data_IF_946973277498
#
_entry.id   IF_946973277498
#
_cell.length_a   1.000
_cell.length_b   1.000
_cell.length_c   1.000
_cell.angle_alpha   90.00
_cell.angle_beta   90.00
_cell.angle_gamma   90.00
#
_symmetry.space_group_name_H-M   'P 1'
#
loop_
_entity.id
_entity.type
_entity.pdbx_description
1 polymer ?
#
# COMPACT_ATOMS: atom_id res chain seq x y z
N UNK A 1 0.61 -11.56 -45.75
CA UNK A 1 1.08 -9.86 -46.14
C UNK A 1 0.04 -8.84 -45.84
N UNK A 2 -0.17 -8.00 -44.52
CA UNK A 2 0.82 -7.30 -43.91
C UNK A 2 -0.44 -6.79 -42.86
N UNK A 3 0.08 -6.43 -41.40
CA UNK A 3 1.36 -6.15 -40.55
C UNK A 3 0.38 -5.88 -39.43
N UNK A 4 0.52 -6.36 -38.21
CA UNK A 4 0.57 -6.09 -36.83
C UNK A 4 1.17 -4.73 -36.93
N UNK A 5 0.43 -3.22 -36.11
CA UNK A 5 1.09 -2.29 -35.77
C UNK A 5 0.64 -2.36 -34.45
N UNK A 6 1.08 -2.28 -33.61
CA UNK A 6 0.88 -2.55 -31.89
C UNK A 6 1.04 -0.73 -31.36
N UNK A 7 -0.38 -0.85 -30.74
CA UNK A 7 -0.86 0.68 -29.93
C UNK A 7 0.63 0.81 -28.57
N UNK A 8 1.69 1.72 -28.68
CA UNK A 8 2.62 1.46 -27.41
C UNK A 8 2.01 1.88 -26.13
N UNK A 9 2.29 0.87 -25.05
CA UNK A 9 1.32 0.67 -23.88
C UNK A 9 2.35 1.41 -22.79
N UNK A 10 2.16 3.01 -23.58
CA UNK A 10 2.89 4.44 -22.55
C UNK A 10 1.58 5.56 -22.71
N UNK A 11 0.28 5.26 -21.98
CA UNK A 11 -0.69 6.41 -21.69
C UNK A 11 -1.46 5.89 -21.26
N UNK A 12 -1.97 5.38 -19.95
CA UNK A 12 -1.82 6.36 -19.01
C UNK A 12 -1.70 5.81 -16.92
N UNK A 13 -0.92 5.77 -17.01
CA UNK A 13 -0.82 5.49 -15.39
C UNK A 13 -0.67 6.76 -14.74
N UNK A 14 -1.74 7.75 -14.17
CA UNK A 14 -1.80 8.56 -13.13
C UNK A 14 -0.54 9.08 -12.51
N UNK A 15 0.03 10.01 -12.86
CA UNK A 15 0.95 10.72 -12.24
C UNK A 15 1.44 10.37 -10.71
N UNK A 16 -0.48 10.56 -10.13
CA UNK A 16 -0.75 9.95 -8.45
C UNK A 16 0.44 8.72 -8.10
N UNK A 17 0.51 7.88 -9.00
CA UNK A 17 1.14 6.36 -8.58
C UNK A 17 2.40 6.88 -8.48
N UNK A 18 3.15 7.77 -9.01
CA UNK A 18 4.92 7.67 -8.42
C UNK A 18 4.97 8.16 -7.56
N UNK A 19 4.06 8.96 -6.76
CA UNK A 19 4.44 10.05 -5.02
C UNK A 19 4.63 8.24 -4.03
N UNK A 20 4.08 7.39 -4.72
CA UNK A 20 4.07 5.61 -3.90
C UNK A 20 5.54 5.39 -3.48
N UNK A 21 6.01 5.71 -5.00
CA UNK A 21 7.95 4.87 -5.32
C UNK A 21 8.15 5.85 -4.97
N UNK A 22 8.15 7.33 -4.45
CA UNK A 22 8.66 7.87 -3.71
C UNK A 22 9.31 8.00 -2.23
N UNK A 23 9.09 6.62 -1.84
CA UNK A 23 9.92 6.23 -0.33
C UNK A 23 10.97 5.67 -1.00
N UNK A 24 11.84 6.00 -1.68
CA UNK A 24 13.13 5.41 -2.00
C UNK A 24 13.48 6.91 -2.35
N UNK A 25 14.56 7.75 -1.99
CA UNK A 25 15.32 8.90 -2.55
C UNK A 25 15.41 9.88 -3.20
N UNK A 26 14.83 11.27 -2.23
CA UNK A 26 14.96 12.47 -2.46
C UNK A 26 15.02 13.34 -0.95
N UNK A 27 16.36 13.42 -0.20
CA UNK A 27 15.98 14.50 0.66
C UNK A 27 15.99 13.61 2.30
N UNK A 28 16.78 13.28 3.07
CA UNK A 28 16.84 12.76 4.07
C UNK A 28 16.14 13.91 5.24
N UNK A 29 14.67 14.08 4.86
CA UNK A 29 13.90 14.69 6.26
C UNK A 29 14.33 13.20 7.30
N UNK A 30 14.56 13.36 8.38
CA UNK A 30 14.14 12.73 9.73
C UNK A 30 12.76 11.97 9.73
N UNK A 31 12.61 11.00 9.66
CA UNK A 31 10.84 10.32 9.84
C UNK A 31 11.04 10.50 11.45
N UNK A 32 9.83 10.66 12.16
CA UNK A 32 9.80 10.35 13.26
C UNK A 32 9.59 8.49 13.76
N UNK A 33 9.56 8.40 14.47
CA UNK A 33 9.48 7.17 14.99
C UNK A 33 8.40 6.55 14.61
N UNK A 34 6.89 7.19 14.92
CA UNK A 34 5.65 6.76 14.48
C UNK A 34 5.38 7.04 12.76
N UNK A 35 6.08 7.69 11.79
CA UNK A 35 6.30 7.83 10.48
C UNK A 35 6.76 6.40 9.98
N UNK A 36 8.24 5.94 10.73
CA UNK A 36 8.85 4.82 10.56
C UNK A 36 7.79 3.69 10.77
N UNK A 37 6.84 3.53 11.72
CA UNK A 37 6.03 2.27 11.95
C UNK A 37 5.25 2.00 10.99
N UNK A 38 4.65 3.05 10.28
CA UNK A 38 3.56 3.42 9.14
C UNK A 38 4.03 2.94 8.30
N UNK A 39 5.12 3.41 7.91
CA UNK A 39 5.96 2.48 6.80
C UNK A 39 6.13 1.02 6.79
N UNK A 40 6.55 0.76 8.15
CA UNK A 40 6.97 -0.56 8.31
C UNK A 40 5.84 -1.54 8.40
N UNK A 41 4.60 -1.33 8.23
CA UNK A 41 2.90 -1.94 8.36
C UNK A 41 2.61 -1.85 7.16
N UNK A 42 2.74 -0.83 6.65
CA UNK A 42 2.65 -0.51 4.90
C UNK A 42 3.74 -1.86 4.01
N UNK A 43 4.79 -1.89 4.57
CA UNK A 43 5.59 -2.85 3.84
C UNK A 43 5.55 -4.41 4.13
N UNK A 44 5.30 -4.42 5.56
CA UNK A 44 4.74 -5.91 6.24
C UNK A 44 3.24 -6.13 5.85
N UNK A 45 2.68 -5.50 5.50
CA UNK A 45 1.20 -5.73 4.26
C UNK A 45 1.48 -6.01 2.95
N UNK A 46 2.22 -5.43 2.01
CA UNK A 46 2.76 -6.34 0.98
C UNK A 46 3.40 -7.51 1.01
N UNK A 47 4.47 -7.42 2.10
CA UNK A 47 4.96 -8.81 2.21
C UNK A 47 3.76 -10.17 2.59
N UNK A 48 2.91 -9.74 3.20
CA UNK A 48 1.95 -10.73 3.60
C UNK A 48 1.16 -10.92 2.29
N UNK A 49 0.90 -9.77 1.24
CA UNK A 49 -0.05 -10.26 -0.28
C UNK A 49 0.83 -11.37 -0.89
N UNK A 50 2.05 -11.00 -1.16
CA UNK A 50 2.86 -12.20 -2.07
C UNK A 50 2.62 -13.32 -1.44
N UNK A 51 2.12 -13.62 -0.24
CA UNK A 51 1.69 -15.30 0.27
C UNK A 51 0.48 -15.62 -0.22
N UNK A 52 -0.72 -14.56 -0.81
CA UNK A 52 -1.67 -14.71 -1.31
C UNK A 52 -1.74 -15.25 -2.80
N UNK A 53 -3.04 -16.12 -3.22
CA UNK A 53 -2.76 -16.80 -4.24
C UNK A 53 -2.67 -15.26 -5.33
N UNK A 54 -2.16 -15.78 -6.81
CA UNK A 54 -1.70 -14.33 -7.51
C UNK A 54 -2.64 -13.84 -8.46
N UNK A 55 -4.11 -14.86 -8.62
CA UNK A 55 -5.04 -14.04 -8.31
C UNK A 55 -5.82 -12.79 -7.67
N UNK A 56 -5.68 -13.11 -6.29
CA UNK A 56 -6.26 -12.66 -5.66
C UNK A 56 -5.39 -11.36 -5.10
N UNK A 57 -3.84 -11.57 -5.17
CA UNK A 57 -3.50 -9.76 -5.13
C UNK A 57 -3.55 -8.47 -5.23
N UNK A 58 -3.95 -8.56 -6.73
CA UNK A 58 -3.73 -7.34 -6.96
C UNK A 58 -5.19 -6.48 -6.24
N UNK A 59 -6.42 -7.29 -5.55
CA UNK A 59 -7.04 -6.59 -4.44
C UNK A 59 -6.90 -6.52 -2.86
N UNK A 60 -5.98 -7.31 -2.52
CA UNK A 60 -4.92 -6.49 -1.48
C UNK A 60 -4.59 -5.44 -1.47
N UNK A 61 -3.94 -5.46 -2.43
CA UNK A 61 -2.86 -4.27 -3.03
C UNK A 61 -3.59 -2.90 -2.69
N UNK A 62 -4.92 -3.26 -3.48
CA UNK A 62 -6.03 -1.91 -4.06
C UNK A 62 -6.42 -1.99 -2.16
N UNK A 63 -6.78 -2.72 -1.89
CA UNK A 63 -7.62 -2.52 -0.62
C UNK A 63 -6.12 -1.77 0.28
N UNK A 64 -4.83 -2.22 0.73
CA UNK A 64 -3.74 -1.59 1.66
C UNK A 64 -3.26 -0.53 1.24
N UNK A 65 -3.78 -0.21 -0.20
CA UNK A 65 -3.46 1.44 -0.59
C UNK A 65 -4.39 2.40 -0.49
N UNK A 66 -5.88 1.95 -0.79
CA UNK A 66 -7.04 2.53 -0.16
C UNK A 66 -7.11 3.03 1.27
N UNK A 67 -6.59 2.13 2.38
CA UNK A 67 -6.56 1.97 3.70
C UNK A 67 -5.61 3.12 3.81
N UNK A 68 -4.59 3.72 3.78
CA UNK A 68 -3.59 4.09 3.90
C UNK A 68 -3.61 4.96 3.22
N UNK A 69 -4.40 5.47 2.31
CA UNK A 69 -5.04 7.15 1.14
C UNK A 69 -5.74 7.58 1.92
N UNK A 70 -7.37 7.09 2.49
CA UNK A 70 -7.74 7.74 3.49
C UNK A 70 -7.38 8.16 4.83
N UNK A 71 -6.48 7.84 5.45
CA UNK A 71 -6.04 8.28 6.11
C UNK A 71 -4.70 9.47 6.08
N UNK A 72 -4.34 9.79 4.73
CA UNK A 72 -3.13 10.49 4.25
C UNK A 72 -3.09 12.10 4.85
N UNK A 73 -3.96 12.35 5.61
CA UNK A 73 -4.16 13.84 5.85
C UNK A 73 -4.65 13.65 6.63
N UNK A 74 -4.04 12.78 7.66
CA UNK A 74 -4.18 13.36 9.33
C UNK A 74 -3.48 14.26 9.64
N UNK A 75 -2.92 14.64 10.99
CA UNK A 75 -2.48 15.95 11.05
C UNK A 75 -0.63 14.94 11.71
N UNK A 76 0.16 15.20 11.57
CA UNK A 76 1.46 14.81 11.74
C UNK A 76 2.09 14.50 13.39
N UNK A 77 0.96 15.89 13.80
CA UNK A 77 1.26 15.35 15.51
C UNK A 77 0.31 15.05 16.28
N UNK A 78 -0.72 14.88 15.44
CA UNK A 78 -2.17 13.96 15.95
C UNK A 78 -1.65 12.82 16.39
N UNK A 79 -0.56 12.30 17.23
CA UNK A 79 0.06 10.91 17.27
C UNK A 79 -0.92 10.00 18.29
N UNK A 80 -1.96 10.36 18.75
CA UNK A 80 -3.08 9.51 19.10
C UNK A 80 -3.53 8.80 18.16
N UNK A 81 -4.24 9.19 16.70
CA UNK A 81 -5.07 9.21 15.97
C UNK A 81 -4.06 8.18 15.02
N UNK A 82 -2.68 8.55 15.34
CA UNK A 82 -1.55 7.93 14.28
C UNK A 82 -1.26 6.26 14.79
N UNK A 83 -1.15 6.41 16.52
CA UNK A 83 -1.27 4.97 17.10
C UNK A 83 -2.09 4.22 17.52
N UNK A 84 -3.40 5.22 17.25
CA UNK A 84 -5.13 3.60 17.22
C UNK A 84 -4.90 3.07 15.97
N UNK A 85 -4.28 4.15 14.59
CA UNK A 85 -4.47 3.81 13.11
C UNK A 85 -3.67 2.33 13.09
N UNK A 86 -2.44 2.44 13.90
CA UNK A 86 -1.71 1.69 13.57
C UNK A 86 -1.55 0.56 14.19
N UNK A 87 -2.50 0.45 15.53
CA UNK A 87 -2.75 -0.29 16.23
C UNK A 87 -3.80 -1.03 15.53
N UNK A 88 -5.10 -0.26 15.14
CA UNK A 88 -6.23 -0.89 14.20
C UNK A 88 -5.64 -1.64 12.65
N UNK A 89 -4.47 -1.12 12.21
CA UNK A 89 -4.09 -1.69 10.63
C UNK A 89 -3.29 -2.88 11.39
N UNK A 90 -2.49 -3.48 12.45
CA UNK A 90 -1.75 -4.32 12.59
C UNK A 90 -2.87 -5.47 12.84
N UNK A 91 -4.08 -5.29 14.08
CA UNK A 91 -4.99 -6.42 13.93
C UNK A 91 -5.80 -6.70 12.98
N UNK A 92 -5.96 -5.84 11.15
CA UNK A 92 -6.50 -6.17 10.28
C UNK A 92 -5.15 -6.76 9.21
N UNK A 93 -4.12 -6.46 9.84
CA UNK A 93 -3.31 -7.45 9.02
C UNK A 93 -3.05 -8.87 9.63
N UNK A 94 -2.77 -9.10 10.84
CA UNK A 94 -3.02 -10.50 11.27
C UNK A 94 -4.06 -11.20 11.04
N UNK A 95 -5.35 -10.71 10.90
CA UNK A 95 -6.70 -11.02 10.57
C UNK A 95 -6.27 -11.94 8.87
N UNK A 96 -6.14 -11.01 7.94
CA UNK A 96 -5.91 -10.97 6.51
C UNK A 96 -4.43 -12.09 6.07
N UNK A 97 -3.79 -12.23 6.95
CA UNK A 97 -2.35 -12.99 6.88
C UNK A 97 -2.93 -14.86 7.04
N UNK A 98 -3.96 -14.24 7.97
CA UNK A 98 -4.49 -16.25 7.60
C UNK A 98 -4.28 -16.76 7.00
N UNK A 99 -3.77 -18.22 6.44
CA UNK A 99 -4.13 -18.64 5.22
C UNK A 99 -5.39 -18.71 4.66
N UNK A 100 -6.67 -19.19 5.70
CA UNK A 100 -8.09 -19.31 5.36
C UNK A 100 -8.60 -17.93 4.34
N UNK A 101 -7.90 -16.86 4.56
CA UNK A 101 -8.27 -15.85 3.82
C UNK A 101 -7.37 -15.45 2.43
N UNK A 102 -7.93 -15.98 1.69
CA UNK A 102 -7.64 -16.32 0.17
C UNK A 102 -8.02 -15.03 -0.69
N UNK A 103 -9.07 -14.38 -0.37
CA UNK A 103 -9.28 -12.87 -1.59
C UNK A 103 -10.15 -12.06 -0.71
N UNK A 104 -10.23 -10.79 -1.20
CA UNK A 104 -11.13 -9.70 -0.79
C UNK A 104 -11.70 -9.06 -2.03
N UNK A 105 -12.76 -8.73 -1.45
CA UNK A 105 -13.91 -8.20 -2.47
C UNK A 105 -13.28 -6.54 -2.25
N UNK A 106 -13.06 -5.44 -3.41
CA UNK A 106 -13.02 -4.37 -3.37
C UNK A 106 -14.92 -3.59 -2.60
#
# INVERSE_FOLDING_TARGET
MHFLDSVPAKRYLPQETLQIVILDRTRAMRLSGLQRQVLALYRQCLREIRKKPVGSQANFKRYARQEFQKNRDVNRKDFATIEYLLRRGQKQLEMYASPGIRNITP
#
